data_IF_719559458668
#
_entry.id   IF_719559458668
#
_cell.length_a   1.000
_cell.length_b   1.000
_cell.length_c   1.000
_cell.angle_alpha   90.00
_cell.angle_beta   90.00
_cell.angle_gamma   90.00
#
_symmetry.space_group_name_H-M   'P 1'
#
loop_
_entity.id
_entity.type
_entity.pdbx_description
1 polymer ?
#
# COMPACT_ATOMS: atom_id res chain seq x y z
N UNK A 1 -7.73 55.72 -28.25
CA UNK A 1 -6.53 54.66 -27.55
C UNK A 1 -7.50 53.73 -27.58
N UNK A 2 -7.54 52.75 -28.16
CA UNK A 2 -8.15 51.26 -28.32
C UNK A 2 -6.97 49.98 -27.90
N UNK A 3 -7.74 49.44 -26.57
CA UNK A 3 -6.72 48.66 -26.21
C UNK A 3 -7.08 47.51 -26.53
N UNK A 4 -6.32 46.44 -27.33
CA UNK A 4 -6.75 45.17 -28.35
C UNK A 4 -6.32 44.49 -26.88
N UNK A 5 -7.21 43.64 -26.48
CA UNK A 5 -7.22 42.56 -25.48
C UNK A 5 -6.49 41.09 -26.22
N UNK A 6 -5.81 40.72 -25.69
CA UNK A 6 -4.78 39.68 -26.28
C UNK A 6 -5.39 38.30 -25.84
N UNK A 7 -6.22 37.15 -26.61
CA UNK A 7 -6.30 36.51 -26.12
C UNK A 7 -5.01 35.30 -25.77
N UNK A 8 -5.73 34.47 -24.50
CA UNK A 8 -4.53 33.42 -24.26
C UNK A 8 -4.09 32.20 -25.46
N UNK A 9 -3.07 31.93 -26.45
CA UNK A 9 -3.08 31.08 -26.63
C UNK A 9 -2.61 29.31 -26.30
N UNK A 10 -3.78 29.01 -27.00
CA UNK A 10 -4.11 27.23 -26.61
C UNK A 10 -2.55 27.00 -26.66
N UNK A 11 -1.85 26.40 -26.01
CA UNK A 11 -0.70 25.45 -26.04
C UNK A 11 -1.82 24.00 -26.30
N UNK A 12 -1.07 23.41 -27.36
CA UNK A 12 -1.57 22.21 -27.64
C UNK A 12 -0.76 21.27 -26.83
N UNK A 13 -1.03 20.87 -25.42
CA UNK A 13 -0.53 19.94 -25.12
C UNK A 13 -1.00 18.38 -25.77
N UNK A 14 0.48 17.89 -26.46
CA UNK A 14 0.40 16.55 -27.27
C UNK A 14 -0.23 15.55 -26.59
N UNK A 15 -1.19 15.11 -27.02
CA UNK A 15 -1.75 13.66 -26.84
C UNK A 15 -0.60 12.40 -26.46
N UNK A 16 -0.14 12.62 -25.46
CA UNK A 16 0.83 11.24 -25.39
C UNK A 16 -0.60 9.81 -25.15
N UNK A 17 -0.69 9.13 -25.55
CA UNK A 17 -1.82 7.96 -25.54
C UNK A 17 -1.05 7.31 -23.97
N UNK A 18 -2.38 7.15 -23.43
CA UNK A 18 -2.19 6.91 -21.68
C UNK A 18 -1.72 5.37 -21.69
N UNK A 19 -0.56 5.80 -21.25
CA UNK A 19 0.23 4.61 -21.17
C UNK A 19 -0.72 3.12 -19.95
N UNK A 20 -1.25 2.13 -20.41
CA UNK A 20 -1.77 0.83 -20.04
C UNK A 20 -0.79 0.63 -19.23
N UNK A 21 -0.66 0.99 -17.58
CA UNK A 21 0.38 0.47 -17.00
C UNK A 21 -0.90 -0.91 -16.20
N UNK A 22 -0.14 -2.15 -16.74
CA UNK A 22 -1.36 -3.25 -16.25
C UNK A 22 -0.09 -3.95 -14.81
N UNK A 23 -0.79 -4.16 -14.17
CA UNK A 23 0.43 -5.05 -13.35
C UNK A 23 1.29 -6.19 -14.39
N UNK A 24 2.70 -6.11 -13.72
CA UNK A 24 3.33 -7.06 -14.73
C UNK A 24 2.90 -8.51 -14.25
N UNK A 25 2.21 -9.35 -15.28
CA UNK A 25 1.89 -10.41 -15.76
C UNK A 25 2.66 -11.61 -15.03
N UNK A 26 4.00 -11.05 -14.55
CA UNK A 26 5.17 -11.86 -13.89
C UNK A 26 4.62 -11.68 -12.48
N UNK A 27 4.10 -10.94 -11.71
CA UNK A 27 3.96 -11.08 -10.32
C UNK A 27 3.37 -11.82 -10.21
N UNK A 28 1.83 -11.88 -10.80
CA UNK A 28 0.96 -13.13 -10.86
C UNK A 28 1.39 -14.49 -11.05
N UNK A 29 2.39 -14.40 -12.02
CA UNK A 29 2.90 -16.43 -12.09
C UNK A 29 4.12 -16.63 -10.48
N UNK A 30 4.83 -15.24 -10.14
CA UNK A 30 5.86 -15.48 -9.45
C UNK A 30 4.51 -15.65 -8.10
N UNK A 31 3.95 -14.96 -7.22
CA UNK A 31 3.19 -15.43 -6.48
C UNK A 31 2.19 -16.42 -6.68
N UNK A 32 1.54 -16.79 -7.43
CA UNK A 32 0.81 -18.14 -7.67
C UNK A 32 2.07 -19.56 -7.68
N UNK A 33 3.03 -19.20 -7.97
CA UNK A 33 4.38 -20.60 -8.34
C UNK A 33 4.79 -20.53 -6.59
N UNK A 34 5.13 -19.29 -6.05
CA UNK A 34 4.99 -19.26 -5.05
C UNK A 34 4.02 -19.77 -3.67
N UNK A 35 3.12 -19.47 -3.33
CA UNK A 35 1.87 -20.47 -2.93
C UNK A 35 1.82 -21.49 -3.02
N UNK A 36 1.97 -22.59 -4.44
CA UNK A 36 2.15 -23.86 -5.00
C UNK A 36 2.94 -24.81 -3.98
N UNK A 37 4.06 -23.90 -4.49
CA UNK A 37 5.54 -24.48 -3.29
C UNK A 37 5.27 -24.59 -2.05
N UNK A 38 4.54 -23.83 -1.02
CA UNK A 38 4.50 -23.45 0.12
C UNK A 38 3.00 -24.30 -0.01
N UNK A 39 2.27 -24.64 -0.08
CA UNK A 39 1.69 -25.73 -0.16
C UNK A 39 2.19 -27.24 -0.26
N UNK A 40 2.83 -27.43 -1.21
CA UNK A 40 3.49 -28.70 -1.60
C UNK A 40 4.43 -28.64 0.04
N UNK A 41 4.95 -28.23 0.24
CA UNK A 41 6.05 -27.91 1.77
C UNK A 41 4.96 -28.15 3.16
N UNK A 42 3.22 -28.08 2.56
CA UNK A 42 2.78 -28.39 4.01
C UNK A 42 2.72 -27.32 4.76
N UNK A 43 2.88 -26.33 4.80
CA UNK A 43 3.15 -24.76 5.02
C UNK A 43 1.75 -24.71 5.06
N UNK A 44 0.86 -24.33 6.55
CA UNK A 44 -0.09 -23.54 7.39
C UNK A 44 0.06 -22.51 6.74
N UNK A 45 1.13 -21.36 7.48
CA UNK A 45 1.65 -20.28 7.33
C UNK A 45 3.13 -20.01 6.69
N UNK A 46 2.86 -18.66 5.98
CA UNK A 46 4.03 -18.44 5.35
C UNK A 46 3.91 -17.14 4.25
N UNK A 47 5.23 -16.03 4.83
CA UNK A 47 5.04 -14.58 3.92
C UNK A 47 4.31 -14.66 2.58
N UNK A 48 3.76 -13.52 2.31
CA UNK A 48 3.21 -13.44 1.45
C UNK A 48 3.92 -11.84 0.52
N UNK A 49 3.83 -10.89 1.58
CA UNK A 49 4.81 -9.75 1.64
C UNK A 49 5.87 -9.52 2.76
N UNK A 50 6.63 -9.27 2.66
CA UNK A 50 8.04 -9.01 3.46
C UNK A 50 7.53 -7.41 4.15
N UNK A 51 6.96 -6.74 5.06
CA UNK A 51 6.95 -5.14 5.37
C UNK A 51 8.53 -5.28 5.97
N UNK A 52 9.12 -4.29 5.38
CA UNK A 52 10.33 -3.72 6.08
C UNK A 52 10.09 -2.23 6.08
N UNK A 53 10.92 -1.94 7.46
CA UNK A 53 10.67 -0.91 7.94
C UNK A 53 12.42 -0.07 8.81
N UNK A 54 13.14 0.45 7.64
CA UNK A 54 14.63 0.77 7.30
C UNK A 54 14.84 1.67 7.93
N UNK A 55 13.82 2.44 8.82
CA UNK A 55 14.00 3.80 9.81
C UNK A 55 12.93 4.24 10.05
N UNK A 56 12.46 4.63 11.20
CA UNK A 56 11.61 5.15 11.62
C UNK A 56 11.04 6.84 11.59
N UNK A 57 12.22 7.27 11.47
CA UNK A 57 12.19 8.87 10.81
C UNK A 57 11.20 9.08 10.14
N UNK A 58 10.73 10.20 10.26
CA UNK A 58 9.78 11.01 9.06
C UNK A 58 9.77 12.15 9.11
N UNK A 59 9.42 12.64 7.45
CA UNK A 59 9.83 14.60 7.79
C UNK A 59 7.79 14.95 7.75
N UNK A 60 7.22 14.05 7.98
CA UNK A 60 5.53 14.86 8.24
C UNK A 60 4.99 14.39 9.51
N UNK A 61 4.27 14.33 10.35
CA UNK A 61 3.50 14.47 11.68
C UNK A 61 2.31 14.20 11.30
N UNK A 62 1.64 13.10 10.56
CA UNK A 62 0.57 12.81 10.14
C UNK A 62 -0.23 12.50 11.25
N UNK A 63 -1.69 12.78 11.04
CA UNK A 63 -2.80 13.13 12.36
C UNK A 63 -3.19 11.48 12.61
N UNK A 64 -3.27 10.90 11.65
CA UNK A 64 -3.58 9.33 12.27
C UNK A 64 -2.30 8.37 12.04
N UNK A 65 -0.98 8.67 12.26
CA UNK A 65 0.26 7.84 12.02
C UNK A 65 0.33 7.85 13.26
N UNK A 66 0.90 6.60 13.79
CA UNK A 66 1.15 6.30 14.94
C UNK A 66 2.56 5.92 15.34
N UNK A 67 3.49 6.13 13.86
CA UNK A 67 4.79 5.43 14.16
C UNK A 67 5.67 6.32 14.62
N UNK A 68 5.76 7.37 14.24
CA UNK A 68 7.10 8.47 14.91
C UNK A 68 6.55 8.86 16.44
N UNK A 69 5.42 8.06 16.94
CA UNK A 69 5.44 8.30 18.21
C UNK A 69 5.60 7.06 19.38
N UNK A 70 5.12 5.76 18.53
CA UNK A 70 5.34 4.41 19.09
C UNK A 70 7.22 4.25 18.98
N UNK A 71 8.04 4.44 18.12
CA UNK A 71 8.98 4.44 17.65
C UNK A 71 9.90 5.67 18.17
N UNK A 72 9.67 6.54 19.26
CA UNK A 72 10.31 7.95 19.35
C UNK A 72 11.47 7.46 20.18
N UNK A 73 11.74 6.75 20.89
CA UNK A 73 13.22 6.55 21.40
C UNK A 73 14.37 5.77 20.38
N UNK A 74 13.82 5.48 19.06
CA UNK A 74 14.48 4.50 17.76
C UNK A 74 14.12 5.39 16.94
N UNK A 75 13.89 6.92 16.38
CA UNK A 75 14.34 7.19 15.12
C UNK A 75 15.48 7.53 14.46
N UNK A 76 15.82 7.53 15.69
CA UNK A 76 17.82 8.13 14.68
C UNK A 76 18.42 6.83 14.35
N UNK A 77 17.59 5.59 14.26
CA UNK A 77 18.56 4.17 14.34
C UNK A 77 17.36 3.99 12.61
N UNK A 78 19.05 3.26 11.96
CA UNK A 78 19.03 3.17 10.37
C UNK A 78 19.80 1.62 10.73
N UNK A 79 18.53 0.84 9.92
CA UNK A 79 18.72 -0.85 9.65
C UNK A 79 20.22 -0.71 8.51
N UNK A 80 20.99 -1.50 8.50
CA UNK A 80 22.45 -2.11 7.45
C UNK A 80 21.81 -2.26 6.70
N UNK A 81 22.11 -2.21 5.69
CA UNK A 81 21.61 -3.01 4.27
C UNK A 81 21.33 -4.43 3.82
N UNK A 82 22.55 -4.96 4.50
CA UNK A 82 22.94 -6.36 4.90
C UNK A 82 21.99 -6.91 6.04
N UNK A 83 21.78 -6.04 6.97
CA UNK A 83 20.69 -6.68 7.31
C UNK A 83 19.24 -7.05 7.43
N UNK A 84 18.63 -5.80 6.11
CA UNK A 84 17.64 -5.60 5.40
C UNK A 84 17.52 -7.11 4.83
N UNK A 85 18.70 -7.15 3.77
CA UNK A 85 18.50 -8.14 2.61
C UNK A 85 18.19 -9.64 3.49
N UNK A 86 19.21 -9.87 4.83
CA UNK A 86 18.84 -11.51 5.59
C UNK A 86 18.10 -11.04 5.93
N UNK A 87 16.98 -10.38 6.36
CA UNK A 87 15.42 -10.58 7.17
C UNK A 87 14.49 -10.65 5.79
N UNK A 88 14.63 -10.37 4.85
CA UNK A 88 13.78 -10.21 3.30
C UNK A 88 14.38 -11.74 2.67
N UNK A 89 15.72 -12.19 2.95
CA UNK A 89 15.87 -13.64 2.40
C UNK A 89 15.25 -14.85 3.85
N UNK A 90 15.23 -14.39 4.99
CA UNK A 90 14.64 -15.18 5.95
C UNK A 90 13.29 -15.33 5.34
N UNK A 91 12.45 -14.30 5.32
CA UNK A 91 11.19 -14.14 4.93
C UNK A 91 10.91 -15.40 3.63
N UNK A 92 11.38 -14.93 2.72
CA UNK A 92 11.39 -15.51 1.58
C UNK A 92 10.18 -15.19 0.79
N UNK A 93 10.05 -13.92 0.67
CA UNK A 93 7.97 -13.81 0.46
C UNK A 93 8.77 -13.13 -1.06
N UNK A 94 7.58 -13.00 -1.68
CA UNK A 94 8.20 -12.86 -3.33
C UNK A 94 7.99 -11.42 -3.41
N UNK A 95 7.39 -10.38 -2.67
CA UNK A 95 6.87 -9.25 -2.49
C UNK A 95 7.38 -8.54 -1.40
N UNK A 96 8.47 -7.55 -1.53
CA UNK A 96 8.90 -6.53 -0.31
C UNK A 96 8.00 -5.09 -0.52
N UNK A 97 7.54 -5.06 0.69
CA UNK A 97 6.91 -3.29 1.00
C UNK A 97 7.69 -2.35 1.76
N UNK A 98 8.50 -1.51 1.24
CA UNK A 98 9.71 -0.62 1.94
C UNK A 98 8.61 0.61 2.75
N UNK A 99 8.45 0.63 3.86
CA UNK A 99 7.60 1.39 4.58
C UNK A 99 8.63 2.10 5.38
N UNK A 100 7.79 2.13 7.28
CA UNK A 100 8.71 3.20 7.74
C UNK A 100 7.73 4.26 8.84
N UNK A 101 8.94 5.19 9.08
CA UNK A 101 8.85 6.71 8.52
C UNK A 101 8.74 7.00 7.18
N UNK A 102 9.70 8.15 6.65
CA UNK A 102 9.64 7.92 5.18
C UNK A 102 11.01 7.65 4.85
N UNK A 103 10.61 6.20 4.17
CA UNK A 103 11.76 5.82 3.59
C UNK A 103 12.63 6.33 2.54
N UNK A 104 12.14 7.41 1.29
CA UNK A 104 13.03 8.46 1.21
C UNK A 104 14.06 8.93 1.89
N UNK A 105 14.28 9.33 3.43
CA UNK A 105 15.02 9.89 3.81
C UNK A 105 16.11 9.10 4.27
N UNK A 106 16.05 7.48 4.28
CA UNK A 106 16.79 6.71 4.62
C UNK A 106 18.00 6.30 3.29
N UNK A 107 19.18 6.98 4.12
CA UNK A 107 20.29 7.25 2.96
C UNK A 107 20.44 6.38 2.06
N UNK A 108 20.44 5.07 2.21
CA UNK A 108 20.88 3.81 1.76
C UNK A 108 19.50 3.45 0.70
N UNK A 109 18.90 4.28 0.63
CA UNK A 109 17.32 3.53 -0.10
C UNK A 109 17.69 3.10 -1.61
N UNK A 110 18.43 3.92 -2.14
CA UNK A 110 18.84 3.58 -3.51
C UNK A 110 19.51 1.97 -3.81
N UNK A 111 20.21 2.11 -2.89
CA UNK A 111 21.36 0.67 -2.73
C UNK A 111 20.65 -0.42 -2.23
N UNK A 112 19.18 -0.05 -1.66
CA UNK A 112 18.11 -1.40 -1.22
C UNK A 112 17.54 -1.99 -2.19
N UNK A 113 16.84 -0.83 -2.85
CA UNK A 113 16.16 -1.00 -3.85
C UNK A 113 16.72 -1.96 -5.36
N UNK A 114 17.96 -1.14 -5.52
CA UNK A 114 18.88 -1.71 -6.18
C UNK A 114 19.04 -3.30 -6.11
N UNK A 115 19.38 -3.31 -5.02
CA UNK A 115 19.65 -5.17 -4.81
C UNK A 115 18.51 -5.02 -4.72
N UNK A 116 17.54 -5.10 -4.20
CA UNK A 116 16.19 -6.13 -4.31
C UNK A 116 15.79 -6.47 -6.12
N UNK A 117 15.90 -5.29 -6.57
CA UNK A 117 15.05 -5.48 -8.33
C UNK A 117 16.43 -6.34 -8.97
N UNK A 118 17.07 -6.21 -8.66
CA UNK A 118 18.60 -6.88 -9.13
C UNK A 118 18.05 -8.23 -8.91
N UNK A 119 17.68 -8.93 -7.67
CA UNK A 119 17.39 -10.04 -7.42
C UNK A 119 15.92 -10.69 -7.89
N UNK A 120 15.22 -9.60 -8.14
CA UNK A 120 13.96 -9.91 -8.68
C UNK A 120 12.72 -9.66 -7.64
N UNK A 121 13.09 -9.36 -6.66
CA UNK A 121 11.82 -9.13 -5.73
C UNK A 121 10.71 -8.57 -6.42
N UNK A 122 9.93 -8.05 -6.45
CA UNK A 122 8.42 -7.10 -6.61
C UNK A 122 8.89 -5.70 -5.33
N UNK A 123 9.23 -4.94 -5.69
CA UNK A 123 9.15 -4.10 -4.60
C UNK A 123 8.16 -2.78 -4.87
N UNK A 124 7.58 -2.48 -3.60
CA UNK A 124 6.87 -1.44 -3.15
C UNK A 124 7.23 -0.43 -2.16
N UNK A 125 7.77 0.68 -2.59
CA UNK A 125 8.05 1.87 -1.81
C UNK A 125 7.14 2.88 -1.34
N UNK A 126 6.55 2.70 -0.35
CA UNK A 126 5.71 3.78 0.51
C UNK A 126 6.38 5.01 0.65
N UNK A 127 5.83 6.16 0.12
CA UNK A 127 6.37 7.47 0.43
C UNK A 127 5.42 8.33 0.23
N UNK A 128 5.68 9.64 0.77
CA UNK A 128 4.79 10.70 0.58
C UNK A 128 4.96 11.82 -0.14
N UNK A 129 5.86 11.26 -0.95
CA UNK A 129 6.43 12.09 -2.35
C UNK A 129 7.60 12.96 -2.34
N UNK A 130 7.75 13.81 -1.09
CA UNK A 130 8.24 15.32 -1.06
C UNK A 130 9.65 14.94 -1.43
N UNK A 131 10.40 13.96 -1.65
CA UNK A 131 11.89 13.13 -2.05
C UNK A 131 12.03 12.33 -2.78
N UNK A 132 10.86 12.05 -3.33
CA UNK A 132 11.21 11.23 -4.91
C UNK A 132 12.31 11.75 -5.80
N UNK A 133 12.24 12.40 -6.10
CA UNK A 133 12.96 13.15 -7.31
C UNK A 133 14.54 13.10 -6.37
N UNK A 134 15.31 13.12 -5.69
CA UNK A 134 16.42 12.88 -5.35
C UNK A 134 16.46 10.82 -5.34
N UNK A 135 15.77 10.10 -5.18
CA UNK A 135 15.82 8.82 -5.11
C UNK A 135 15.83 8.57 -6.69
N UNK A 136 15.19 8.98 -7.64
CA UNK A 136 14.81 8.57 -8.67
C UNK A 136 16.24 8.88 -9.61
N UNK A 137 17.13 9.85 -9.40
CA UNK A 137 18.31 9.91 -9.59
C UNK A 137 19.58 8.92 -9.43
N UNK A 138 19.24 7.54 -8.57
CA UNK A 138 19.74 6.41 -8.46
C UNK A 138 19.02 5.14 -8.86
N UNK A 139 17.81 5.29 -8.88
CA UNK A 139 16.92 4.24 -8.77
C UNK A 139 16.36 4.20 -10.29
N UNK A 140 16.34 3.53 -11.05
CA UNK A 140 15.76 3.43 -12.72
C UNK A 140 14.57 2.53 -12.43
N UNK A 141 13.88 3.15 -13.40
CA UNK A 141 12.14 2.76 -13.17
C UNK A 141 12.41 1.17 -13.72
N UNK A 142 11.72 -0.04 -13.18
CA UNK A 142 11.78 -1.39 -13.29
C UNK A 142 10.55 -1.86 -13.32
N UNK A 143 10.08 -3.47 -13.90
CA UNK A 143 8.82 -3.83 -13.83
C UNK A 143 8.67 -4.22 -12.53
N UNK A 144 9.87 -4.33 -11.78
CA UNK A 144 10.07 -5.26 -10.47
C UNK A 144 10.15 -3.70 -9.08
N UNK A 145 10.03 -2.25 -9.46
CA UNK A 145 9.85 -1.35 -8.39
C UNK A 145 8.43 -0.89 -8.61
N UNK A 146 7.69 -0.03 -7.92
CA UNK A 146 6.89 0.70 -7.84
C UNK A 146 6.68 1.50 -6.77
N UNK A 147 6.35 2.93 -6.96
CA UNK A 147 6.32 3.42 -6.06
C UNK A 147 4.67 3.55 -5.48
N UNK A 148 4.50 3.81 -4.40
CA UNK A 148 3.18 3.87 -3.50
C UNK A 148 2.83 5.58 -2.64
N UNK A 149 2.53 6.12 -3.38
CA UNK A 149 2.62 7.75 -2.78
C UNK A 149 1.20 7.47 -1.95
N UNK A 150 1.75 8.53 -0.73
CA UNK A 150 0.70 8.78 0.23
C UNK A 150 -0.88 9.96 -0.76
N UNK A 151 -2.04 9.82 -0.36
CA UNK A 151 -2.90 10.58 -0.98
C UNK A 151 -3.89 10.32 -0.11
N UNK A 152 -4.52 10.84 0.77
CA UNK A 152 -5.50 11.11 1.76
C UNK A 152 -6.94 11.92 1.03
N UNK A 153 -6.70 12.77 0.40
CA UNK A 153 -7.57 13.37 -0.24
C UNK A 153 -6.82 14.58 -1.22
N UNK A 154 -8.18 15.12 -1.81
CA UNK A 154 -7.36 16.63 -2.21
C UNK A 154 -6.80 17.61 -1.79
N UNK A 155 -6.11 18.86 -2.22
CA UNK A 155 -5.49 19.49 -1.59
C UNK A 155 -5.81 20.01 -0.20
N UNK A 156 -7.10 20.21 -0.04
CA UNK A 156 -7.13 20.60 1.60
C UNK A 156 -7.43 19.25 2.44
N UNK A 157 -8.06 18.67 2.02
CA UNK A 157 -7.80 17.23 2.88
C UNK A 157 -6.40 16.67 2.94
N UNK A 158 -5.89 16.00 1.92
CA UNK A 158 -4.47 15.71 2.39
C UNK A 158 -3.45 16.10 2.92
N UNK A 159 -3.39 17.87 2.96
CA UNK A 159 -2.28 18.87 3.44
C UNK A 159 -3.35 18.32 5.38
N UNK A 160 -4.12 19.10 5.60
CA UNK A 160 -5.01 18.91 6.75
C UNK A 160 -4.48 17.18 7.16
N UNK A 161 -4.35 16.21 6.46
CA UNK A 161 -4.39 14.72 7.08
C UNK A 161 -2.73 14.72 7.28
N UNK A 162 -1.85 14.91 6.76
CA UNK A 162 -0.50 15.26 6.96
C UNK A 162 0.08 16.29 7.51
N UNK A 163 -0.69 17.04 8.01
CA UNK A 163 -0.61 18.35 9.16
C UNK A 163 0.67 19.04 8.22
N UNK A 164 0.01 19.70 7.10
CA UNK A 164 1.37 20.72 6.38
C UNK A 164 1.35 20.97 4.93
N UNK A 165 0.73 22.35 5.13
CA UNK A 165 0.24 22.62 3.47
C UNK A 165 1.30 22.80 2.39
N UNK A 166 0.43 22.53 0.94
CA UNK A 166 1.83 22.40 -0.11
C UNK A 166 2.09 20.60 -0.21
N UNK A 167 1.90 19.75 0.93
CA UNK A 167 2.20 18.73 0.21
C UNK A 167 1.63 17.62 -0.67
N UNK A 168 0.56 18.24 -1.49
CA UNK A 168 -0.73 17.67 -2.21
C UNK A 168 0.20 18.20 -3.15
N UNK A 169 0.48 19.29 -3.80
CA UNK A 169 0.87 19.94 -4.82
C UNK A 169 2.54 19.05 -5.67
N UNK A 170 2.84 19.10 -3.82
CA UNK A 170 5.02 18.28 -4.43
C UNK A 170 4.28 16.53 -4.34
N UNK A 171 3.33 16.16 -4.07
CA UNK A 171 2.79 14.84 -4.22
C UNK A 171 2.53 14.71 -5.82
N UNK A 172 1.44 15.03 -6.16
CA UNK A 172 1.22 15.01 -7.35
C UNK A 172 2.08 16.03 -8.17
N UNK A 173 3.15 16.37 -7.97
CA UNK A 173 3.89 16.68 -8.70
C UNK A 173 4.81 15.97 -9.21
N UNK A 174 5.71 15.19 -8.29
CA UNK A 174 6.30 14.05 -7.79
C UNK A 174 6.00 12.39 -8.60
N UNK A 175 4.10 12.59 -8.69
CA UNK A 175 3.53 11.22 -9.24
C UNK A 175 3.74 11.65 -10.81
N UNK A 176 3.10 12.68 -11.10
CA UNK A 176 3.61 13.22 -12.57
C UNK A 176 5.30 12.99 -13.33
N UNK A 177 6.15 13.49 -12.44
CA UNK A 177 7.42 13.17 -13.05
C UNK A 177 8.12 11.55 -12.84
N UNK A 178 7.44 10.51 -11.71
CA UNK A 178 7.77 9.53 -12.00
C UNK A 178 6.98 8.92 -13.31
N UNK A 179 5.96 8.81 -13.34
CA UNK A 179 4.67 8.31 -14.69
C UNK A 179 5.63 9.24 -16.01
N UNK A 180 5.75 9.94 -15.94
CA UNK A 180 6.41 10.55 -17.50
C UNK A 180 7.94 9.79 -17.56
N UNK A 181 8.62 9.64 -16.56
CA UNK A 181 10.11 9.12 -16.84
C UNK A 181 9.96 7.46 -16.40
N UNK A 182 8.79 7.27 -17.06
CA UNK A 182 8.26 5.37 -16.61
C UNK A 182 8.29 4.75 -15.14
N UNK A 183 8.37 5.20 -14.87
CA UNK A 183 7.99 4.48 -13.05
C UNK A 183 6.60 3.78 -13.10
N UNK A 184 6.26 2.56 -12.09
CA UNK A 184 5.20 2.12 -12.12
C UNK A 184 4.64 3.09 -10.59
N UNK A 185 3.56 3.29 -10.59
CA UNK A 185 2.99 4.38 -9.60
C UNK A 185 1.50 3.79 -8.86
N UNK A 186 1.66 3.87 -7.82
CA UNK A 186 0.28 3.56 -7.63
C UNK A 186 -0.14 5.10 -6.14
N UNK A 187 -1.53 5.02 -5.63
CA UNK A 187 -1.59 5.46 -4.55
C UNK A 187 -2.09 4.72 -3.33
N UNK A 188 -2.11 5.58 -2.10
CA UNK A 188 -2.43 4.52 -1.02
C UNK A 188 -3.27 5.87 0.00
N UNK A 189 -4.68 5.94 -0.17
CA UNK A 189 -5.74 6.36 0.38
C UNK A 189 -5.96 5.84 2.36
N UNK A 190 -5.91 6.34 3.03
CA UNK A 190 -6.56 6.12 4.48
C UNK A 190 -7.54 6.77 4.57
N UNK A 191 -8.77 5.94 5.13
CA UNK A 191 -9.90 6.87 5.17
C UNK A 191 -10.22 6.66 6.75
N UNK A 192 -10.94 7.42 7.42
CA UNK A 192 -11.24 8.10 8.42
C UNK A 192 -12.51 8.19 8.42
N UNK A 193 -12.99 8.64 9.98
CA UNK A 193 -14.17 9.36 9.84
C UNK A 193 -14.28 10.56 9.88
N UNK A 194 -15.26 10.92 8.61
CA UNK A 194 -15.81 11.97 8.35
C UNK A 194 -14.69 12.17 7.13
N UNK A 195 -14.19 10.86 6.06
CA UNK A 195 -13.53 11.26 4.93
C UNK A 195 -14.52 11.83 4.25
N UNK A 196 -14.63 12.70 3.60
CA UNK A 196 -15.75 13.29 2.07
C UNK A 196 -15.40 12.16 0.95
N UNK A 197 -16.82 12.03 0.72
CA UNK A 197 -16.50 10.89 -0.77
C UNK A 197 -16.63 11.53 -2.25
N UNK A 198 -17.44 12.64 -1.86
CA UNK A 198 -16.88 13.41 -3.38
C UNK A 198 -15.42 13.54 -3.92
N UNK A 199 -14.70 14.30 -2.57
CA UNK A 199 -13.19 15.03 -2.57
C UNK A 199 -12.48 13.13 -2.91
N UNK A 200 -12.88 12.21 -2.40
CA UNK A 200 -12.27 11.13 -2.54
C UNK A 200 -12.06 10.30 -3.95
N UNK A 201 -13.90 10.64 -4.44
CA UNK A 201 -13.70 10.06 -5.90
C UNK A 201 -13.08 11.48 -6.93
N UNK A 202 -12.55 12.57 -6.50
CA UNK A 202 -12.09 13.40 -7.05
C UNK A 202 -10.87 13.09 -7.53
N UNK A 203 -10.32 12.94 -6.17
CA UNK A 203 -8.62 12.37 -6.08
C UNK A 203 -8.41 11.31 -7.42
N UNK A 204 -9.53 10.07 -6.71
CA UNK A 204 -9.00 8.89 -7.50
C UNK A 204 -9.22 8.82 -9.09
N UNK A 205 -10.27 9.92 -9.66
CA UNK A 205 -10.20 10.04 -11.18
C UNK A 205 -9.35 10.53 -11.53
N UNK A 206 -8.87 12.02 -10.79
CA UNK A 206 -7.57 12.33 -10.93
C UNK A 206 -6.35 11.74 -11.28
N UNK A 207 -6.17 10.88 -10.15
CA UNK A 207 -4.95 9.81 -9.98
C UNK A 207 -5.00 8.65 -11.53
N UNK A 208 -6.05 8.37 -11.61
CA UNK A 208 -6.26 7.21 -12.78
C UNK A 208 -6.12 7.65 -14.02
N UNK A 209 -6.83 9.39 -14.24
CA UNK A 209 -6.57 9.92 -15.49
C UNK A 209 -5.07 10.60 -15.76
N UNK A 210 -4.12 10.51 -14.23
CA UNK A 210 -2.68 10.64 -14.58
C UNK A 210 -2.19 9.41 -15.12
N UNK A 211 -2.70 8.31 -14.66
CA UNK A 211 -2.22 7.08 -15.52
C UNK A 211 -1.53 6.24 -14.46
N UNK A 212 -1.65 6.63 -12.69
CA UNK A 212 -1.42 5.44 -11.95
C UNK A 212 -1.68 3.80 -12.34
N UNK A 213 -1.49 3.01 -11.38
CA UNK A 213 -1.38 1.51 -11.98
C UNK A 213 -2.92 1.69 -10.88
N UNK A 214 -3.42 2.15 -10.28
CA UNK A 214 -4.69 2.27 -9.26
C UNK A 214 -4.50 3.02 -7.86
N UNK A 215 -5.32 3.29 -7.09
CA UNK A 215 -5.39 3.74 -5.88
C UNK A 215 -5.70 2.50 -4.76
N UNK A 216 -5.05 2.32 -4.05
CA UNK A 216 -4.97 1.40 -2.78
C UNK A 216 -6.22 2.41 -1.72
N UNK A 217 -7.08 1.41 -1.21
CA UNK A 217 -7.52 2.36 -0.10
C UNK A 217 -8.03 1.33 1.24
N UNK A 218 -7.43 1.80 2.53
CA UNK A 218 -7.98 0.77 3.28
C UNK A 218 -8.44 1.75 4.43
N UNK A 219 -9.41 1.62 5.39
CA UNK A 219 -9.61 2.38 6.84
C UNK A 219 -8.13 2.79 7.83
N UNK A 220 -8.22 3.56 8.22
CA UNK A 220 -7.56 3.42 9.82
C UNK A 220 -7.30 3.03 10.46
N UNK A 221 -6.29 2.52 11.30
CA UNK A 221 -6.25 1.41 12.34
C UNK A 221 -5.84 2.41 13.64
N UNK A 222 -6.50 2.24 14.79
CA UNK A 222 -6.54 3.03 15.91
C UNK A 222 -5.59 2.52 16.74
N UNK A 223 -4.03 3.25 16.34
CA UNK A 223 -3.15 3.03 17.09
C UNK A 223 -3.17 3.77 18.58
N UNK A 224 -3.07 2.95 19.63
CA UNK A 224 -2.81 3.63 20.76
C UNK A 224 -1.96 4.87 21.02
N UNK A 225 -1.12 5.03 20.52
CA UNK A 225 0.08 5.93 20.68
C UNK A 225 -0.90 7.59 19.41
N UNK A 226 -1.40 7.37 18.98
CA UNK A 226 -2.33 8.38 18.44
C UNK A 226 -3.38 8.96 19.29
N UNK A 227 -3.34 10.37 19.34
CA UNK A 227 -3.87 11.80 20.76
C UNK A 227 -5.64 11.27 20.03
N UNK A 228 -5.74 11.81 19.02
CA UNK A 228 -7.36 11.54 18.24
C UNK A 228 -7.45 10.33 18.01
N UNK A 229 -8.43 9.38 19.12
CA UNK A 229 -8.47 8.11 18.62
C UNK A 229 -10.01 8.19 17.95
N UNK A 230 -10.82 8.78 18.29
CA UNK A 230 -12.07 8.99 17.54
C UNK A 230 -12.37 9.20 15.91
N UNK A 231 -11.30 9.58 15.39
CA UNK A 231 -11.11 9.68 13.87
C UNK A 231 -11.23 8.26 13.51
N UNK A 232 -10.92 7.24 14.08
CA UNK A 232 -10.88 6.25 13.52
C UNK A 232 -11.66 5.23 13.48
N UNK A 233 -12.51 4.96 12.63
CA UNK A 233 -13.80 3.98 11.73
C UNK A 233 -14.09 2.78 12.54
N UNK A 234 -15.35 2.56 13.32
CA UNK A 234 -15.66 1.12 13.65
C UNK A 234 -16.16 0.51 12.26
N UNK A 235 -16.28 -0.74 12.34
CA UNK A 235 -16.09 -1.94 11.40
C UNK A 235 -17.13 -1.78 10.69
N UNK A 236 -18.64 -1.22 11.44
CA UNK A 236 -19.92 -1.12 10.67
C UNK A 236 -19.50 0.33 9.89
N UNK A 237 -19.13 1.11 10.35
CA UNK A 237 -19.19 2.66 10.10
C UNK A 237 -17.77 2.97 8.55
N UNK A 238 -17.04 1.43 8.99
CA UNK A 238 -15.67 1.43 7.85
C UNK A 238 -17.04 0.85 6.72
N UNK A 239 -17.32 0.06 6.60
CA UNK A 239 -18.81 -0.79 5.67
C UNK A 239 -19.48 0.08 5.07
N UNK A 240 -20.53 0.90 5.62
CA UNK A 240 -20.95 1.99 5.22
C UNK A 240 -20.32 2.98 4.43
N UNK A 241 -18.67 3.71 4.73
CA UNK A 241 -18.32 4.38 4.16
C UNK A 241 -17.88 3.80 2.86
N UNK A 242 -17.33 2.86 2.60
CA UNK A 242 -16.78 1.71 1.88
C UNK A 242 -17.94 1.25 0.73
N UNK A 243 -19.21 1.29 0.84
CA UNK A 243 -20.15 1.38 -0.11
C UNK A 243 -19.70 2.21 -1.09
N UNK A 244 -19.99 3.79 -0.37
CA UNK A 244 -20.22 4.60 -0.86
C UNK A 244 -18.88 4.84 -1.85
N UNK A 245 -18.12 4.83 -1.28
CA UNK A 245 -16.66 5.11 -1.81
C UNK A 245 -16.14 4.37 -3.06
N UNK A 246 -16.58 2.78 -3.00
CA UNK A 246 -16.57 1.99 -3.85
C UNK A 246 -17.88 1.81 -4.46
N UNK A 247 -18.53 2.46 -4.79
CA UNK A 247 -19.95 2.24 -5.36
C UNK A 247 -19.32 1.77 -6.94
N UNK A 248 -19.62 1.16 -7.28
CA UNK A 248 -19.57 0.55 -9.10
C UNK A 248 -20.60 1.50 -9.69
N UNK A 249 -21.41 2.06 -9.47
CA UNK A 249 -22.30 3.31 -10.46
C UNK A 249 -21.48 4.51 -10.55
N UNK A 250 -20.78 4.79 -9.11
CA UNK A 250 -19.83 5.81 -9.44
C UNK A 250 -18.35 5.88 -9.61
N UNK A 251 -17.65 4.70 -9.63
CA UNK A 251 -16.32 4.11 -10.15
C UNK A 251 -15.87 3.64 -11.19
N UNK A 252 -16.74 3.64 -12.17
CA UNK A 252 -16.54 2.88 -13.33
C UNK A 252 -15.50 3.45 -14.20
N UNK A 253 -15.02 4.45 -13.68
CA UNK A 253 -13.67 5.11 -14.51
C UNK A 253 -12.52 5.31 -13.79
N UNK A 254 -12.80 4.88 -12.72
CA UNK A 254 -11.97 4.82 -11.52
C UNK A 254 -10.78 3.27 -11.26
N UNK A 255 -9.35 3.19 -11.21
CA UNK A 255 -9.27 2.10 -11.18
C UNK A 255 -8.50 1.63 -9.58
N UNK A 256 -9.13 0.85 -9.24
CA UNK A 256 -8.38 0.44 -7.61
C UNK A 256 -7.31 -0.76 -7.87
N UNK A 257 -6.23 -0.61 -7.09
CA UNK A 257 -5.37 -1.38 -7.14
C UNK A 257 -5.81 -2.61 -5.76
N UNK A 258 -6.18 -2.72 -4.72
CA UNK A 258 -6.50 -3.63 -4.36
C UNK A 258 -7.51 -4.69 -5.25
N UNK A 259 -7.25 -6.26 -4.37
CA UNK A 259 -7.78 -7.17 -5.02
C UNK A 259 -9.51 -6.64 -4.96
N UNK A 260 -10.37 -7.49 -5.87
CA UNK A 260 -11.71 -7.13 -5.68
C UNK A 260 -12.25 -7.82 -4.56
N UNK A 261 -11.73 -8.80 -4.26
CA UNK A 261 -12.35 -9.55 -3.05
C UNK A 261 -12.47 -8.37 -1.64
N UNK A 262 -11.02 -8.12 -1.78
CA UNK A 262 -10.70 -7.49 -0.54
C UNK A 262 -11.48 -6.06 -0.26
N UNK A 263 -12.05 -5.31 -1.78
CA UNK A 263 -13.15 -4.25 -1.71
C UNK A 263 -13.92 -4.61 -1.31
N UNK A 264 -14.86 -5.94 -1.89
CA UNK A 264 -16.00 -6.37 -1.30
C UNK A 264 -15.75 -6.64 0.03
N UNK A 265 -15.38 -6.91 0.80
CA UNK A 265 -15.05 -7.47 1.73
C UNK A 265 -14.96 -6.06 2.56
N UNK A 266 -14.07 -5.25 2.20
CA UNK A 266 -14.53 -3.18 2.96
C UNK A 266 -15.99 -2.83 2.77
N UNK A 267 -16.58 -3.42 1.49
CA UNK A 267 -18.21 -2.86 1.78
C UNK A 267 -18.84 -3.78 2.26
N UNK A 268 -18.75 -4.78 3.17
CA UNK A 268 -19.56 -5.67 4.32
C UNK A 268 -20.07 -6.68 3.80
N UNK A 269 -19.64 -7.14 2.10
CA UNK A 269 -20.27 -8.38 1.37
C UNK A 269 -19.62 -9.29 1.81
N UNK A 270 -18.24 -9.47 2.55
CA UNK A 270 -17.78 -10.73 2.35
C UNK A 270 -17.02 -10.79 3.67
N UNK A 271 -16.87 -12.12 4.62
CA UNK A 271 -16.09 -11.89 5.85
C UNK A 271 -14.63 -12.79 6.08
N UNK A 272 -13.63 -12.52 6.43
CA UNK A 272 -12.41 -12.88 6.01
C UNK A 272 -11.97 -13.44 7.86
N UNK A 273 -11.36 -14.46 7.94
CA UNK A 273 -10.30 -14.04 8.87
C UNK A 273 -8.81 -13.60 8.72
N UNK A 274 -8.35 -12.36 9.83
CA UNK A 274 -7.07 -12.42 9.21
C UNK A 274 -6.03 -13.04 9.08
N UNK A 275 -5.21 -12.89 8.21
CA UNK A 275 -3.53 -13.77 7.81
C UNK A 275 -2.90 -12.82 8.21
N UNK A 276 -2.35 -11.44 9.64
CA UNK A 276 -1.65 -10.56 9.21
C UNK A 276 0.13 -11.44 9.17
N UNK A 277 -0.18 -12.44 9.84
CA UNK A 277 0.92 -13.65 9.53
C UNK A 277 1.89 -13.90 8.18
N UNK A 278 1.01 -13.56 7.25
CA UNK A 278 1.58 -13.48 5.45
C UNK A 278 2.17 -12.14 5.27
N UNK A 279 2.12 -11.31 6.30
CA UNK A 279 2.66 -9.70 6.03
C UNK A 279 3.48 -9.35 6.97
N UNK A 280 4.07 -10.57 7.22
CA UNK A 280 5.78 -9.88 8.63
C UNK A 280 6.29 -8.25 8.41
N UNK A 281 6.52 -7.90 9.65
CA UNK A 281 7.42 -6.32 9.37
C UNK A 281 8.77 -6.61 10.05
N UNK A 282 9.47 -6.52 9.36
CA UNK A 282 10.84 -6.41 10.11
C UNK A 282 11.17 -4.71 10.30
N UNK A 283 11.94 -3.92 11.44
CA UNK A 283 11.86 -2.87 11.32
C UNK A 283 13.28 -2.90 12.19
N UNK A 284 13.96 -1.93 12.77
CA UNK A 284 14.83 -1.55 13.17
C UNK A 284 15.25 -2.31 14.60
N UNK A 285 14.14 -3.04 14.99
CA UNK A 285 14.20 -3.90 16.91
C UNK A 285 13.93 -5.17 16.62
N UNK A 286 14.06 -5.41 14.95
CA UNK A 286 13.95 -6.82 14.94
C UNK A 286 12.57 -7.31 14.12
N UNK A 287 12.06 -8.58 14.31
CA UNK A 287 10.56 -8.65 13.53
C UNK A 287 9.46 -8.24 14.45
N UNK A 288 8.77 -7.57 13.98
CA UNK A 288 7.41 -7.26 14.98
C UNK A 288 6.58 -8.07 15.15
N UNK A 289 5.80 -8.34 16.11
CA UNK A 289 5.01 -9.28 16.56
C UNK A 289 3.44 -8.59 17.67
N UNK A 290 2.62 -8.87 17.20
CA UNK A 290 2.31 -10.34 16.20
C UNK A 290 1.88 -9.69 14.78
N UNK A 291 1.74 -8.45 14.58
CA UNK A 291 1.18 -7.92 13.21
C UNK A 291 2.00 -6.70 13.00
N UNK A 292 1.76 -5.45 11.67
CA UNK A 292 1.70 -4.21 11.12
C UNK A 292 1.49 -3.20 12.38
N UNK A 293 -0.30 -3.58 12.50
CA UNK A 293 -0.56 -2.63 13.41
C UNK A 293 -0.66 -2.98 14.93
N UNK A 294 -0.04 -3.80 15.10
CA UNK A 294 -0.08 -4.48 16.87
C UNK A 294 1.63 -4.40 16.93
N UNK A 295 1.77 -3.58 17.59
CA UNK A 295 3.46 -4.19 17.84
C UNK A 295 4.13 -4.07 18.96
N UNK A 296 3.29 -5.25 19.89
CA UNK A 296 3.45 -5.69 21.33
C UNK A 296 4.85 -5.95 22.05
N UNK A 297 5.56 -6.79 20.89
CA UNK A 297 7.06 -6.91 20.86
C UNK A 297 7.68 -7.16 19.64
N UNK A 298 8.99 -6.81 19.87
CA UNK A 298 9.86 -7.59 18.80
C UNK A 298 10.77 -8.90 19.10
N UNK A 299 10.84 -9.88 18.08
CA UNK A 299 11.49 -10.87 17.98
C UNK A 299 12.81 -10.93 17.08
N UNK A 300 13.44 -11.90 17.45
CA UNK A 300 15.05 -11.96 16.50
C UNK A 300 14.71 -12.88 15.21
N UNK A 301 13.55 -13.63 15.41
CA UNK A 301 13.81 -14.79 13.96
C UNK A 301 12.03 -14.41 13.59
N UNK A 302 11.78 -14.71 12.63
CA UNK A 302 10.60 -14.69 11.58
C UNK A 302 9.90 -16.07 12.59
N UNK A 303 10.50 -17.09 12.77
CA UNK A 303 9.92 -18.37 12.83
C UNK A 303 8.80 -18.26 14.55
N UNK A 304 9.55 -16.73 15.46
CA UNK A 304 9.01 -16.65 16.36
C UNK A 304 7.63 -16.27 16.21
N UNK A 305 7.74 -15.23 15.40
CA UNK A 305 5.93 -14.53 14.67
C UNK A 305 5.64 -15.77 13.89
N UNK A 306 6.07 -16.77 13.17
CA UNK A 306 5.12 -17.77 12.14
C UNK A 306 4.31 -18.68 13.80
N UNK A 307 4.41 -18.45 14.76
CA UNK A 307 4.60 -19.77 15.67
C UNK A 307 3.21 -19.53 15.88
N UNK A 308 2.36 -21.27 16.19
CA UNK A 308 0.58 -21.35 16.20
C UNK A 308 0.49 -20.17 17.57
N UNK A 309 1.43 -20.58 18.32
CA UNK A 309 0.64 -19.43 19.80
C UNK A 309 -0.02 -18.41 19.61
N UNK A 310 0.88 -17.71 18.82
CA UNK A 310 1.05 -16.12 18.61
C UNK A 310 -0.41 -15.91 17.79
N UNK A 311 -1.06 -17.07 16.88
CA UNK A 311 -2.26 -16.64 16.07
C UNK A 311 -3.06 -17.08 16.75
N UNK A 312 -3.71 -18.16 17.68
CA UNK A 312 -4.42 -18.71 18.63
C UNK A 312 -4.83 -17.44 19.49
N UNK A 313 -4.59 -16.52 19.86
CA UNK A 313 -4.24 -15.39 20.56
C UNK A 313 -4.33 -13.98 19.59
N UNK A 314 -4.43 -13.81 18.51
CA UNK A 314 -4.80 -12.72 17.76
C UNK A 314 -5.50 -12.96 17.03
N UNK A 315 -6.44 -11.78 16.25
CA UNK A 315 -7.94 -11.65 15.21
C UNK A 315 -8.53 -11.31 15.96
N UNK A 316 -9.64 -11.24 14.87
CA UNK A 316 -11.08 -11.06 15.18
C UNK A 316 -11.77 -12.11 16.43
N UNK A 317 -12.55 -11.45 17.19
CA UNK A 317 -13.00 -12.30 18.36
C UNK A 317 -11.67 -13.19 19.52
N UNK A 318 -10.47 -12.91 19.11
CA UNK A 318 -9.63 -13.31 20.22
C UNK A 318 -9.28 -12.09 21.31
N UNK A 319 -8.36 -10.75 20.21
CA UNK A 319 -8.38 -9.74 20.76
C UNK A 319 -8.72 -8.46 20.51
N UNK A 320 -9.33 -7.79 21.37
CA UNK A 320 -10.49 -6.94 21.37
C UNK A 320 -9.57 -5.67 20.10
N UNK A 321 -8.58 -5.51 20.14
CA UNK A 321 -8.27 -4.30 19.46
C UNK A 321 -8.07 -4.49 17.62
N UNK A 322 -8.04 -5.93 17.56
CA UNK A 322 -8.68 -6.70 16.09
C UNK A 322 -10.07 -6.06 15.69
N UNK A 323 -11.17 -6.10 16.87
CA UNK A 323 -12.64 -6.38 16.57
C UNK A 323 -12.57 -5.15 15.12
N UNK A 324 -12.28 -4.03 15.28
CA UNK A 324 -12.71 -3.06 14.21
C UNK A 324 -11.53 -3.34 12.80
N UNK A 325 -10.25 -3.77 13.28
CA UNK A 325 -9.40 -4.34 11.93
C UNK A 325 -9.78 -4.39 10.78
N UNK A 326 -9.87 -4.01 9.80
CA UNK A 326 -9.87 -4.65 8.25
C UNK A 326 -8.65 -4.29 7.32
N UNK A 327 -8.10 -3.79 7.78
CA UNK A 327 -6.33 -3.44 6.75
C UNK A 327 -6.05 -4.32 6.02
N UNK A 328 -5.50 -3.89 5.05
CA UNK A 328 -5.20 -4.62 3.97
C UNK A 328 -3.82 -5.78 4.54
N UNK A 329 -3.01 -5.40 5.15
CA UNK A 329 -1.88 -6.20 5.45
C UNK A 329 -2.30 -7.53 6.22
N UNK A 330 -4.16 -7.41 6.86
CA UNK A 330 -4.43 -8.58 7.29
C UNK A 330 -5.30 -9.56 6.02
N UNK A 331 -6.19 -8.37 5.78
CA UNK A 331 -6.97 -9.34 5.27
C UNK A 331 -7.00 -9.27 3.58
N UNK A 332 -6.08 -8.69 2.72
CA UNK A 332 -6.00 -8.69 1.43
C UNK A 332 -5.32 -10.11 1.35
N UNK A 333 -4.33 -10.58 1.68
CA UNK A 333 -4.12 -12.16 1.19
C UNK A 333 -4.62 -12.83 1.86
N UNK A 334 -5.65 -12.88 2.88
CA UNK A 334 -7.19 -13.30 3.34
C UNK A 334 -7.53 -13.56 2.38
N UNK A 335 -8.36 -13.01 1.45
CA UNK A 335 -8.98 -12.93 0.28
C UNK A 335 -8.38 -13.98 -0.69
N UNK A 336 -7.28 -13.62 -1.15
CA UNK A 336 -5.68 -14.28 -2.27
C UNK A 336 -6.35 -15.81 -1.36
N UNK A 337 -6.21 -16.38 -0.23
CA UNK A 337 -6.09 -17.86 0.41
C UNK A 337 -7.83 -18.47 0.34
N UNK A 338 -8.61 -17.68 0.70
CA UNK A 338 -9.74 -17.58 0.55
C UNK A 338 -10.21 -18.08 -1.29
N UNK A 339 -9.76 -17.45 -2.22
CA UNK A 339 -10.15 -17.97 -3.79
C UNK A 339 -9.33 -18.85 -4.08
N UNK A 340 -8.21 -19.35 -3.52
CA UNK A 340 -7.90 -20.82 -3.72
C UNK A 340 -8.82 -21.71 -3.43
N UNK A 341 -9.89 -21.57 -2.74
CA UNK A 341 -11.13 -22.72 -2.07
C UNK A 341 -12.77 -22.43 -2.85
N UNK A 342 -12.63 -21.60 -4.01
CA UNK A 342 -13.66 -21.10 -4.76
C UNK A 342 -13.22 -21.09 -5.99
N UNK A 343 -13.73 -21.44 -6.89
CA UNK A 343 -13.78 -21.26 -8.07
C UNK A 343 -13.95 -20.30 -8.66
N UNK A 344 -15.44 -19.42 -8.15
CA UNK A 344 -15.68 -18.40 -8.98
C UNK A 344 -15.00 -17.14 -7.92
N UNK A 345 -14.54 -17.15 -7.19
CA UNK A 345 -13.80 -15.82 -6.58
C UNK A 345 -12.18 -16.07 -7.24
N UNK A 346 -11.70 -17.18 -7.60
CA UNK A 346 -10.80 -17.09 -8.76
C UNK A 346 -10.96 -16.85 -9.75
N UNK A 347 -12.16 -16.47 -10.87
CA UNK A 347 -12.92 -16.05 -11.87
C UNK A 347 -12.72 -15.13 -11.55
N UNK A 348 -13.10 -14.36 -10.81
CA UNK A 348 -13.52 -13.02 -10.37
C UNK A 348 -12.00 -12.04 -10.05
N UNK A 349 -11.10 -12.48 -9.70
CA UNK A 349 -9.84 -12.17 -9.53
C UNK A 349 -8.95 -12.24 -10.76
N UNK A 350 -8.94 -13.46 -11.68
CA UNK A 350 -9.18 -13.15 -13.81
C UNK A 350 -9.00 -11.95 -14.03
N UNK A 351 -10.51 -12.31 -13.92
CA UNK A 351 -11.64 -11.34 -15.00
C UNK A 351 -11.09 -9.78 -14.44
N UNK A 352 -10.98 -9.24 -13.21
CA UNK A 352 -10.53 -7.92 -12.69
C UNK A 352 -9.16 -7.51 -13.29
N UNK A 353 -8.34 -8.11 -13.56
CA UNK A 353 -6.64 -8.11 -14.10
C UNK A 353 -6.19 -8.09 -12.67
N UNK A 354 -6.64 -8.77 -11.11
CA UNK A 354 -5.93 -8.70 -10.08
C UNK A 354 -4.88 -9.92 -10.26
N UNK A 355 -5.09 -10.94 -11.80
CA UNK A 355 -4.11 -11.98 -12.40
C UNK A 355 -4.52 -11.81 -13.47
N UNK A 356 -3.68 -10.91 -14.48
CA UNK A 356 -3.41 -10.21 -16.01
C UNK A 356 -3.08 -11.29 -16.58
N UNK A 357 -4.30 -11.39 -17.56
CA UNK A 357 -4.10 -11.55 -18.99
C UNK A 357 -3.56 -10.77 -20.11
N UNK A 358 -2.17 -10.43 -20.46
CA UNK A 358 -2.13 -9.97 -21.09
C UNK A 358 -2.96 -9.78 -22.53
N UNK A 359 -4.04 -8.84 -23.10
CA UNK A 359 -4.13 -9.50 -24.33
C UNK A 359 -6.04 -10.05 -24.78
N UNK A 360 -7.08 -9.50 -24.19
CA UNK A 360 -8.06 -9.67 -24.87
C UNK A 360 -8.78 -8.10 -25.12
N UNK A 361 -8.62 -7.88 -25.94
CA UNK A 361 -9.42 -6.62 -26.61
C UNK A 361 -11.03 -7.03 -26.22
N UNK A 362 -11.67 -7.15 -25.71
CA UNK A 362 -13.10 -7.22 -26.40
C UNK A 362 -13.59 -5.94 -27.60
N UNK A 363 -13.47 -6.37 -28.11
CA UNK A 363 -14.59 -5.85 -29.86
C UNK A 363 -15.61 -5.48 -29.35
#
# INVERSE_FOLDING_TARGET
MTIKTVSPSKSKIGSTKPVTTKRPLELGIKVASYIFRQKIKGRKRFPMVTMLEPLEMCNLACVGCGRIREYKPVLNKMMPVDEALAAIEESGAPIVSIAGGEPTIYPQIDVLINELVRRKYFVYCCSNGLLLERVMKKVPPSKYFSWVIHMDGMEEKHDESVDRPGVYKKAVAAIQSALSQGYRVCTNTTLFRGSDVDDLHTLFRQMSEMGVEGCMVSPGFDYAAVDDREQFLLREESNEVFKKVLDPETTQDIRFYNNPLYLDFLRGNREYQCTAWSNPTYTVMGWRMPCYPLADEHVETLSQVMHKDVWDRYGVGKDPRCANCMMHCGFESATIFGALRSPRDWITMIRSGAISKSGITAS
#
